data_IF_651680621553
#
_entry.id   IF_651680621553
#
_cell.length_a   1.000
_cell.length_b   1.000
_cell.length_c   1.000
_cell.angle_alpha   90.00
_cell.angle_beta   90.00
_cell.angle_gamma   90.00
#
_symmetry.space_group_name_H-M   'P 1'
#
loop_
_entity.id
_entity.type
_entity.pdbx_description
1 polymer ?
#
# COMPACT_ATOMS: atom_id res chain seq x y z
N UNK A 1 -13.49 -18.20 -41.75
CA UNK A 1 -12.67 -19.28 -42.40
C UNK A 1 -11.40 -18.42 -42.97
N UNK A 2 -9.94 -18.81 -42.90
CA UNK A 2 -8.91 -17.86 -43.05
C UNK A 2 -8.26 -18.43 -43.94
N UNK A 3 -7.66 -17.53 -45.29
CA UNK A 3 -6.91 -17.81 -45.80
C UNK A 3 -5.39 -17.64 -46.22
N UNK A 4 -4.90 -17.60 -47.28
CA UNK A 4 -3.37 -17.39 -47.48
C UNK A 4 -3.61 -16.38 -48.23
N UNK A 5 -4.21 -15.78 -48.39
CA UNK A 5 -4.15 -14.73 -49.50
C UNK A 5 -4.97 -12.91 -48.24
N UNK A 6 -5.78 -13.51 -47.19
CA UNK A 6 -6.25 -12.87 -46.88
C UNK A 6 -5.68 -11.07 -46.67
N UNK A 7 -5.95 -10.22 -46.02
CA UNK A 7 -5.41 -8.94 -45.15
C UNK A 7 -5.97 -9.35 -44.17
N UNK A 8 -4.94 -9.58 -42.71
CA UNK A 8 -5.11 -9.38 -41.42
C UNK A 8 -5.00 -7.67 -41.03
N UNK A 9 -6.60 -7.66 -40.22
CA UNK A 9 -6.08 -6.25 -39.31
C UNK A 9 -6.26 -6.90 -37.95
N UNK A 10 -4.61 -6.81 -36.93
CA UNK A 10 -4.79 -7.38 -35.94
C UNK A 10 -4.17 -5.93 -34.81
N UNK A 11 -4.80 -6.27 -33.72
CA UNK A 11 -4.15 -5.15 -32.50
C UNK A 11 -2.59 -5.37 -32.47
N UNK A 12 -2.13 -4.04 -31.64
CA UNK A 12 -0.93 -3.92 -32.33
C UNK A 12 -0.23 -2.73 -31.28
N UNK A 13 0.51 -2.56 -30.81
CA UNK A 13 0.71 -0.98 -30.22
C UNK A 13 2.23 -0.62 -30.87
N UNK A 14 1.81 0.79 -31.14
CA UNK A 14 1.13 1.98 -30.82
C UNK A 14 -0.32 2.22 -31.13
N UNK A 15 0.14 1.33 -32.65
CA UNK A 15 -1.46 1.44 -34.27
C UNK A 15 -1.90 -0.30 -34.13
N UNK A 16 -2.82 -0.38 -34.51
CA UNK A 16 -2.88 -1.61 -34.76
C UNK A 16 -2.50 -2.09 -36.40
N UNK A 17 -2.27 -3.50 -36.53
CA UNK A 17 -0.99 -3.59 -37.76
C UNK A 17 -2.36 -4.02 -38.90
N UNK A 18 -2.45 -3.97 -39.75
CA UNK A 18 -2.88 -3.98 -41.61
C UNK A 18 -2.08 -4.64 -42.11
N UNK A 19 -1.62 -5.66 -42.46
CA UNK A 19 -0.78 -6.75 -43.04
C UNK A 19 -1.87 -8.04 -44.31
N UNK A 20 -0.89 -8.44 -44.92
CA UNK A 20 -1.01 -9.55 -45.78
C UNK A 20 -0.46 -10.72 -45.44
N UNK A 21 -1.26 -12.05 -45.60
CA UNK A 21 -0.98 -13.24 -44.89
C UNK A 21 0.39 -13.42 -45.70
N UNK A 22 1.01 -14.03 -45.61
CA UNK A 22 2.33 -14.83 -46.95
C UNK A 22 2.47 -16.17 -46.48
N UNK A 23 2.00 -17.19 -45.39
CA UNK A 23 1.69 -18.44 -45.54
C UNK A 23 1.15 -18.60 -44.02
N UNK A 24 0.11 -19.78 -43.98
CA UNK A 24 -0.39 -20.52 -42.88
C UNK A 24 0.19 -21.72 -43.00
N UNK A 25 0.55 -21.67 -41.30
CA UNK A 25 0.84 -22.69 -41.20
C UNK A 25 0.04 -23.83 -39.96
N UNK A 26 0.31 -25.12 -40.19
CA UNK A 26 -0.75 -25.89 -38.82
C UNK A 26 -0.06 -26.88 -38.39
N UNK A 27 0.17 -27.04 -37.20
CA UNK A 27 0.97 -28.04 -36.67
C UNK A 27 0.63 -29.40 -37.14
N UNK A 28 1.26 -30.85 -36.80
CA UNK A 28 1.17 -31.53 -36.93
C UNK A 28 -0.37 -32.52 -35.71
N UNK A 29 -0.72 -33.24 -36.21
CA UNK A 29 -2.35 -33.94 -34.99
C UNK A 29 -1.64 -34.38 -34.15
N UNK A 30 -1.67 -33.97 -32.62
CA UNK A 30 -0.72 -34.35 -31.72
C UNK A 30 0.32 -33.93 -31.40
N UNK A 31 1.07 -32.57 -31.82
CA UNK A 31 2.36 -31.88 -32.02
C UNK A 31 1.65 -30.54 -31.40
N UNK A 32 2.34 -29.98 -29.79
CA UNK A 32 2.02 -28.85 -29.12
C UNK A 32 3.02 -27.86 -30.03
N UNK A 33 2.00 -26.55 -30.22
CA UNK A 33 2.22 -25.47 -30.97
C UNK A 33 3.52 -24.78 -30.19
N UNK A 34 3.74 -24.53 -29.04
CA UNK A 34 4.89 -23.95 -28.44
C UNK A 34 5.72 -24.25 -28.17
N UNK A 35 6.05 -25.93 -28.49
CA UNK A 35 7.21 -26.61 -28.31
C UNK A 35 7.03 -27.83 -29.44
N UNK A 36 7.17 -27.58 -30.94
CA UNK A 36 7.10 -28.49 -31.71
C UNK A 36 7.91 -29.90 -31.94
N UNK A 37 7.76 -30.74 -32.49
CA UNK A 37 8.05 -31.96 -32.59
C UNK A 37 8.91 -31.59 -33.87
N UNK A 38 8.04 -31.70 -34.89
CA UNK A 38 7.57 -31.78 -36.47
C UNK A 38 7.24 -30.29 -36.92
N UNK A 39 7.70 -30.58 -38.17
CA UNK A 39 7.74 -29.08 -39.24
C UNK A 39 6.19 -29.13 -39.11
N UNK A 40 5.72 -27.69 -39.25
CA UNK A 40 4.33 -27.34 -39.77
C UNK A 40 4.21 -27.45 -41.23
N UNK A 41 2.47 -27.79 -41.36
CA UNK A 41 2.21 -28.59 -43.03
C UNK A 41 1.87 -27.07 -43.76
N UNK A 42 2.11 -26.06 -44.66
CA UNK A 42 1.33 -25.50 -45.18
C UNK A 42 0.09 -25.46 -45.48
N UNK A 43 -0.63 -24.42 -45.74
CA UNK A 43 -1.96 -24.70 -45.66
C UNK A 43 -2.12 -23.70 -46.32
N UNK A 44 -3.23 -23.81 -47.41
CA UNK A 44 -4.12 -22.77 -48.33
C UNK A 44 -5.51 -22.12 -47.25
N UNK A 45 -6.22 -22.65 -46.89
CA UNK A 45 -7.23 -22.08 -45.83
C UNK A 45 -7.35 -22.86 -44.47
N UNK A 46 -8.21 -22.55 -43.64
CA UNK A 46 -8.15 -22.95 -42.41
C UNK A 46 -9.63 -22.46 -41.56
N UNK A 47 -10.31 -23.00 -41.48
CA UNK A 47 -11.97 -23.12 -41.09
C UNK A 47 -11.44 -23.35 -39.16
N UNK A 48 -12.42 -22.52 -38.46
CA UNK A 48 -12.69 -23.13 -37.56
C UNK A 48 -13.24 -24.04 -36.43
N UNK A 49 -12.83 -24.71 -35.65
CA UNK A 49 -11.52 -23.94 -34.57
C UNK A 49 -10.49 -24.21 -35.05
N UNK A 50 -9.29 -23.68 -35.11
CA UNK A 50 -8.02 -24.23 -35.48
C UNK A 50 -7.02 -23.28 -34.56
N UNK A 51 -5.96 -23.83 -33.89
CA UNK A 51 -5.17 -23.25 -33.82
C UNK A 51 -3.73 -23.50 -34.61
N UNK A 52 -2.94 -22.27 -35.51
CA UNK A 52 -2.45 -22.09 -36.75
C UNK A 52 -0.90 -21.16 -36.23
N UNK A 53 0.16 -21.27 -36.94
CA UNK A 53 0.94 -19.76 -37.07
C UNK A 53 1.08 -19.64 -38.25
N UNK A 54 0.79 -17.93 -38.13
CA UNK A 54 0.68 -17.12 -39.04
C UNK A 54 1.89 -16.59 -39.41
N UNK A 55 2.61 -16.42 -40.87
CA UNK A 55 3.46 -15.74 -41.10
C UNK A 55 2.92 -14.89 -42.06
N UNK A 56 3.62 -13.03 -41.68
CA UNK A 56 3.10 -11.88 -42.19
C UNK A 56 4.73 -11.31 -42.02
N UNK A 57 4.41 -10.06 -42.99
CA UNK A 57 5.66 -8.99 -42.80
C UNK A 57 5.14 -8.33 -41.73
N UNK A 58 6.09 -6.81 -41.00
CA UNK A 58 5.30 -5.86 -40.58
C UNK A 58 4.17 -5.95 -39.66
N UNK A 59 4.37 -6.92 -38.32
CA UNK A 59 3.80 -7.68 -37.58
C UNK A 59 4.46 -7.31 -35.72
N UNK A 60 5.51 -6.34 -36.17
CA UNK A 60 6.51 -6.01 -35.00
C UNK A 60 5.14 -5.21 -34.12
N UNK A 61 5.45 -5.05 -32.84
CA UNK A 61 3.98 -4.60 -31.72
C UNK A 61 2.66 -5.33 -31.49
N UNK A 62 2.79 -6.19 -32.39
CA UNK A 62 1.66 -6.77 -32.21
C UNK A 62 1.21 -7.23 -30.50
N UNK A 63 0.10 -7.61 -30.05
CA UNK A 63 0.19 -7.49 -28.43
C UNK A 63 -0.80 -9.26 -28.40
N UNK A 64 0.15 -9.71 -27.29
CA UNK A 64 -0.47 -11.55 -27.00
C UNK A 64 -1.62 -10.64 -26.54
N UNK A 65 -2.92 -11.92 -27.27
CA UNK A 65 -4.21 -11.63 -26.34
C UNK A 65 -4.94 -10.75 -27.00
N UNK A 66 -4.61 -10.18 -27.82
CA UNK A 66 -5.61 -8.69 -28.77
C UNK A 66 -6.06 -9.70 -30.32
N UNK A 67 -7.28 -9.44 -30.33
CA UNK A 67 -8.17 -10.28 -31.61
C UNK A 67 -7.72 -9.36 -32.79
N UNK A 68 -7.77 -10.77 -33.88
CA UNK A 68 -7.70 -10.09 -35.28
C UNK A 68 -8.56 -10.80 -35.95
N UNK A 69 -8.67 -9.87 -37.15
CA UNK A 69 -10.30 -10.19 -38.08
C UNK A 69 -9.58 -9.97 -39.43
N UNK A 70 -9.81 -10.78 -40.34
CA UNK A 70 -9.54 -11.11 -42.12
C UNK A 70 -10.49 -10.24 -42.73
N UNK A 71 -10.01 -9.52 -43.96
CA UNK A 71 -10.58 -8.63 -44.78
C UNK A 71 -9.91 -8.96 -45.79
N UNK A 72 -10.66 -9.03 -47.08
CA UNK A 72 -10.88 -8.82 -48.48
C UNK A 72 -10.71 -7.74 -49.37
N UNK A 73 -11.25 -6.45 -48.68
CA UNK A 73 -11.28 -5.11 -49.38
C UNK A 73 -10.86 -4.30 -48.11
N UNK A 74 -11.20 -3.11 -49.28
CA UNK A 74 -10.73 -1.83 -47.86
C UNK A 74 -12.29 -1.39 -47.00
N UNK A 75 -13.45 -1.70 -47.84
CA UNK A 75 -14.53 -1.47 -46.63
C UNK A 75 -14.49 -2.87 -45.38
N UNK A 76 -13.84 -4.22 -45.67
CA UNK A 76 -13.92 -4.62 -44.24
C UNK A 76 -12.91 -4.29 -43.66
N UNK A 77 -11.81 -3.63 -44.21
CA UNK A 77 -10.81 -3.30 -43.36
C UNK A 77 -10.66 -2.24 -42.21
N UNK A 78 -11.99 -1.35 -42.97
CA UNK A 78 -12.24 -0.15 -42.03
C UNK A 78 -12.91 -0.58 -40.90
N UNK A 79 -14.10 -1.56 -41.00
CA UNK A 79 -15.14 -2.23 -40.43
C UNK A 79 -14.59 -3.21 -39.49
N UNK A 80 -13.18 -3.61 -39.42
CA UNK A 80 -11.95 -4.83 -38.58
C UNK A 80 -11.77 -3.81 -37.74
N UNK A 81 -11.39 -2.64 -38.43
CA UNK A 81 -10.52 -1.36 -37.48
C UNK A 81 -11.59 -0.99 -36.25
N UNK A 82 -12.70 -0.44 -36.65
CA UNK A 82 -13.74 0.18 -35.72
C UNK A 82 -13.69 -1.54 -34.60
N UNK A 83 -14.08 -2.58 -35.15
CA UNK A 83 -14.11 -3.46 -33.96
C UNK A 83 -12.82 -3.70 -33.04
N UNK A 84 -11.99 -3.63 -33.76
CA UNK A 84 -10.54 -3.56 -32.87
C UNK A 84 -10.53 -2.43 -31.99
N UNK A 85 -10.91 -1.49 -32.41
CA UNK A 85 -11.02 -0.32 -31.36
C UNK A 85 -11.34 -0.74 -30.38
N UNK A 86 -12.63 -1.31 -30.45
CA UNK A 86 -14.15 -1.33 -29.34
C UNK A 86 -13.55 -2.42 -28.41
N UNK A 87 -12.78 -3.36 -29.43
CA UNK A 87 -12.52 -4.64 -28.06
C UNK A 87 -11.01 -4.88 -27.73
N UNK A 88 -10.32 -3.31 -28.16
CA UNK A 88 -9.11 -3.82 -27.27
C UNK A 88 -8.99 -2.40 -26.10
N UNK A 89 -10.23 -2.04 -25.63
CA UNK A 89 -10.74 -1.19 -24.43
C UNK A 89 -10.60 -2.63 -23.09
N UNK A 90 -9.40 -2.09 -22.75
CA UNK A 90 -8.97 -2.94 -21.26
C UNK A 90 -10.57 -2.80 -20.26
N UNK A 91 -10.75 -4.25 -19.92
CA UNK A 91 -12.22 -4.30 -19.15
C UNK A 91 -12.25 -3.90 -17.41
N UNK A 92 -9.99 -3.35 -17.26
CA UNK A 92 -9.81 -3.23 -16.14
C UNK A 92 -10.30 -2.21 -15.36
N UNK A 93 -11.46 -2.40 -14.78
CA UNK A 93 -11.59 -1.03 -13.26
C UNK A 93 -10.55 -0.20 -12.76
N UNK A 94 -10.55 0.76 -12.92
CA UNK A 94 -9.57 1.78 -12.62
C UNK A 94 -10.06 3.05 -11.67
N UNK A 95 -9.62 3.27 -10.46
CA UNK A 95 -10.00 4.36 -9.47
C UNK A 95 -9.16 5.25 -9.48
N UNK A 96 -9.68 7.04 -9.28
CA UNK A 96 -8.56 7.85 -9.01
C UNK A 96 -7.27 7.45 -7.98
N UNK A 97 -7.29 7.12 -7.26
CA UNK A 97 -6.21 6.46 -6.24
C UNK A 97 -5.76 5.17 -6.73
N UNK A 98 -4.55 4.32 -6.57
CA UNK A 98 -4.22 3.12 -6.56
C UNK A 98 -3.05 2.95 -7.35
N UNK A 99 -2.64 1.53 -7.10
CA UNK A 99 -1.40 1.38 -8.22
C UNK A 99 -1.23 1.48 -9.49
N UNK A 100 -0.08 1.18 -10.63
CA UNK A 100 0.13 0.76 -11.85
C UNK A 100 0.23 0.12 -12.39
N UNK A 101 -0.29 -0.23 -13.26
CA UNK A 101 0.12 -1.79 -13.16
C UNK A 101 -0.01 -1.93 -15.17
N UNK A 102 1.65 -2.78 -15.25
CA UNK A 102 2.02 -3.13 -16.66
C UNK A 102 2.25 -4.61 -16.84
N UNK A 103 1.33 -4.89 -18.10
CA UNK A 103 1.69 -6.31 -18.19
C UNK A 103 2.17 -6.62 -20.00
N UNK A 104 2.45 -8.00 -20.15
CA UNK A 104 3.38 -8.20 -21.77
C UNK A 104 2.30 -8.44 -22.42
N UNK A 105 0.56 -9.01 -22.31
CA UNK A 105 -0.28 -9.52 -22.61
C UNK A 105 -1.64 -8.69 -22.06
N UNK A 106 -2.57 -9.22 -22.77
CA UNK A 106 -4.05 -8.59 -22.36
C UNK A 106 -4.73 -9.69 -21.04
N UNK A 107 -4.25 -10.65 -21.43
CA UNK A 107 -4.87 -12.11 -20.29
C UNK A 107 -4.02 -11.93 -19.29
N UNK A 108 -2.99 -11.53 -19.35
CA UNK A 108 -1.80 -11.49 -18.25
C UNK A 108 -2.11 -10.16 -17.24
N UNK A 109 -2.55 -8.95 -18.21
CA UNK A 109 -2.86 -7.27 -17.27
C UNK A 109 -4.16 -7.75 -16.89
N UNK A 110 -5.25 -8.48 -17.36
CA UNK A 110 -6.25 -8.77 -16.75
C UNK A 110 -6.40 -10.11 -15.39
N UNK A 111 -5.83 -10.37 -15.64
CA UNK A 111 -5.35 -11.92 -14.45
C UNK A 111 -5.13 -10.54 -13.40
N UNK A 112 -3.55 -10.24 -13.50
CA UNK A 112 -3.29 -9.42 -12.29
C UNK A 112 -4.22 -8.64 -12.02
N UNK A 113 -5.01 -7.77 -12.45
CA UNK A 113 -6.34 -6.64 -12.12
C UNK A 113 -6.87 -7.65 -11.25
N UNK A 114 -7.35 -8.74 -11.78
CA UNK A 114 -8.33 -9.50 -10.89
C UNK A 114 -7.97 -9.97 -9.49
N UNK A 115 -6.56 -10.01 -9.37
CA UNK A 115 -5.48 -10.63 -7.97
C UNK A 115 -5.67 -9.23 -7.37
N UNK A 116 -5.45 -8.16 -7.72
CA UNK A 116 -5.59 -6.85 -6.97
C UNK A 116 -6.89 -6.82 -6.17
N UNK A 117 -7.77 -6.80 -7.52
CA UNK A 117 -8.92 -6.51 -7.09
C UNK A 117 -9.39 -7.70 -6.13
N UNK A 118 -9.19 -8.70 -5.83
CA UNK A 118 -9.74 -10.01 -4.75
C UNK A 118 -8.79 -9.60 -3.33
N UNK A 119 -7.54 -8.75 -3.36
CA UNK A 119 -6.59 -8.36 -2.27
C UNK A 119 -7.38 -6.70 -1.92
N UNK A 120 -8.25 -6.38 -2.34
CA UNK A 120 -8.65 -5.01 -2.00
C UNK A 120 -7.24 -4.11 -2.74
N UNK A 121 -7.08 -3.88 -3.81
CA UNK A 121 -5.42 -2.92 -3.91
C UNK A 121 -6.44 -2.57 -5.33
N UNK A 122 -6.52 -1.13 -5.29
CA UNK A 122 -6.76 0.03 -6.25
C UNK A 122 -5.96 0.12 -7.17
N UNK A 123 -6.50 0.28 -8.56
CA UNK A 123 -5.51 0.51 -9.61
C UNK A 123 -5.54 1.76 -10.35
N UNK A 124 -4.97 2.64 -10.28
CA UNK A 124 -4.98 4.16 -10.84
C UNK A 124 -5.43 4.07 -12.90
N UNK A 125 -3.77 2.78 -13.28
CA UNK A 125 -4.07 2.89 -14.76
C UNK A 125 -3.59 1.29 -14.88
N UNK A 126 -4.35 0.38 -15.63
CA UNK A 126 -3.57 -0.32 -16.10
C UNK A 126 -3.01 -0.19 -17.78
N UNK A 127 -1.82 -0.93 -18.22
CA UNK A 127 -1.61 -0.78 -19.63
C UNK A 127 -0.69 -1.84 -20.24
N UNK A 128 -0.83 -2.37 -21.49
CA UNK A 128 -0.09 -3.83 -21.60
C UNK A 128 1.13 -2.83 -22.63
N UNK A 129 2.27 -3.62 -22.28
CA UNK A 129 3.68 -2.97 -22.78
C UNK A 129 4.92 -2.35 -21.93
N UNK A 130 5.75 -1.79 -22.51
CA UNK A 130 7.08 -1.85 -21.28
C UNK A 130 6.85 -0.68 -20.31
N UNK A 131 7.22 -0.70 -19.23
CA UNK A 131 7.06 0.80 -18.33
C UNK A 131 7.77 1.83 -18.87
N UNK A 132 7.47 2.58 -18.49
CA UNK A 132 7.58 4.44 -19.33
C UNK A 132 7.25 5.76 -18.69
N UNK A 133 8.22 6.63 -18.74
CA UNK A 133 7.84 7.79 -17.95
C UNK A 133 6.55 8.52 -17.74
N UNK A 134 5.71 8.10 -18.65
CA UNK A 134 4.21 8.35 -18.23
C UNK A 134 3.56 7.88 -16.49
N UNK A 135 3.96 5.90 -17.15
CA UNK A 135 4.08 5.41 -15.48
C UNK A 135 3.91 6.08 -14.24
N UNK A 136 5.57 6.41 -14.20
CA UNK A 136 6.31 6.96 -12.81
C UNK A 136 5.44 8.27 -12.63
N UNK A 137 5.29 8.72 -13.63
CA UNK A 137 4.24 10.13 -13.23
C UNK A 137 2.59 10.42 -12.64
N UNK A 138 2.26 8.65 -13.16
CA UNK A 138 0.78 9.12 -12.78
C UNK A 138 0.91 8.34 -11.67
N UNK A 139 2.36 7.31 -11.43
CA UNK A 139 2.15 6.56 -9.47
C UNK A 139 2.58 7.59 -8.64
N UNK A 140 3.73 8.91 -9.16
CA UNK A 140 4.31 9.84 -8.16
C UNK A 140 2.76 10.22 -7.42
N UNK A 141 1.66 10.83 -7.68
CA UNK A 141 0.70 11.54 -6.94
C UNK A 141 -0.21 10.99 -5.90
N UNK A 142 0.23 9.61 -6.03
CA UNK A 142 -0.48 8.83 -5.01
C UNK A 142 0.05 9.02 -3.81
N UNK A 143 -0.98 7.90 -2.79
CA UNK A 143 -0.34 8.17 -1.22
C UNK A 143 0.70 7.31 -1.48
N UNK A 144 1.76 7.43 -0.33
CA UNK A 144 2.97 6.20 0.32
C UNK A 144 2.59 5.18 0.17
N UNK A 145 1.96 4.42 0.22
CA UNK A 145 1.54 2.72 0.36
C UNK A 145 0.90 2.49 -1.18
N UNK A 146 0.40 3.22 -2.19
CA UNK A 146 -0.08 3.05 -3.48
C UNK A 146 1.03 3.96 -4.44
N UNK A 147 1.95 4.12 -3.92
CA UNK A 147 3.01 4.54 -5.15
C UNK A 147 4.01 4.11 -5.66
N UNK A 148 3.21 3.07 -6.90
CA UNK A 148 4.24 1.50 -6.63
C UNK A 148 3.59 1.13 -8.63
N UNK A 149 4.47 0.63 -8.90
CA UNK A 149 4.53 0.23 -10.20
C UNK A 149 4.42 -1.30 -10.51
N UNK A 150 3.51 -2.04 -10.73
CA UNK A 150 3.46 -3.60 -10.50
C UNK A 150 3.94 -4.05 -12.12
N UNK A 151 5.08 -4.42 -12.59
CA UNK A 151 5.43 -4.66 -14.17
C UNK A 151 5.58 -6.08 -14.32
N UNK A 152 4.07 -7.15 -14.62
CA UNK A 152 4.57 -8.63 -14.76
C UNK A 152 4.97 -8.68 -16.47
N UNK A 153 6.26 -9.51 -16.37
CA UNK A 153 6.86 -10.07 -17.64
C UNK A 153 7.05 -8.87 -18.84
N UNK A 154 7.36 -7.58 -18.22
CA UNK A 154 7.95 -6.46 -19.11
C UNK A 154 9.04 -5.97 -19.07
N UNK A 155 9.80 -5.05 -19.70
CA UNK A 155 11.28 -4.64 -19.24
C UNK A 155 10.97 -2.82 -18.79
N UNK A 156 11.65 -1.95 -18.63
CA UNK A 156 11.27 -0.73 -18.02
C UNK A 156 12.22 0.27 -18.95
N UNK A 157 11.19 0.90 -19.88
CA UNK A 157 12.72 2.05 -20.67
C UNK A 157 13.38 2.95 -19.86
N UNK A 158 14.59 3.59 -20.35
CA UNK A 158 15.75 3.81 -19.40
C UNK A 158 14.84 5.51 -18.81
N UNK A 159 14.56 5.73 -19.54
CA UNK A 159 13.92 7.41 -19.25
C UNK A 159 12.96 7.43 -17.88
N UNK A 160 12.20 5.84 -18.15
CA UNK A 160 11.73 5.81 -16.81
C UNK A 160 12.18 5.29 -15.50
N UNK A 161 13.42 4.56 -15.69
CA UNK A 161 14.38 3.85 -14.54
C UNK A 161 14.54 5.53 -13.75
N UNK A 162 15.90 6.58 -14.90
CA UNK A 162 15.46 7.84 -13.80
C UNK A 162 14.76 8.55 -13.62
N UNK A 163 13.51 8.83 -13.84
CA UNK A 163 12.02 9.28 -13.27
C UNK A 163 11.71 8.54 -12.07
N UNK A 164 12.21 7.23 -11.96
CA UNK A 164 11.67 6.58 -10.41
C UNK A 164 12.86 6.85 -9.62
N UNK A 165 14.24 7.13 -9.69
CA UNK A 165 15.04 7.31 -8.99
C UNK A 165 14.89 8.71 -7.99
N UNK A 166 13.97 9.59 -9.55
CA UNK A 166 13.93 10.99 -8.74
C UNK A 166 12.64 10.92 -7.66
N UNK A 167 11.56 10.28 -8.08
CA UNK A 167 10.24 10.57 -7.50
C UNK A 167 10.15 9.60 -6.48
N UNK A 168 10.94 8.93 -6.57
CA UNK A 168 10.70 7.48 -5.67
C UNK A 168 9.54 6.43 -5.63
N UNK A 169 9.16 6.47 -6.48
CA UNK A 169 8.09 5.27 -6.62
C UNK A 169 8.94 4.27 -6.64
N UNK A 170 7.87 2.81 -6.15
CA UNK A 170 8.97 1.86 -6.15
C UNK A 170 7.97 1.07 -7.43
N UNK A 171 9.20 -0.08 -7.90
CA UNK A 171 9.17 -0.05 -9.15
C UNK A 171 9.45 -2.00 -8.53
N UNK A 172 8.01 -3.10 -8.65
CA UNK A 172 7.89 -3.92 -8.52
C UNK A 172 8.44 -5.42 -9.86
N UNK A 173 9.35 -6.06 -10.10
CA UNK A 173 8.85 -6.45 -11.47
C UNK A 173 9.57 -7.92 -11.32
N UNK A 174 8.46 -9.02 -11.60
CA UNK A 174 8.87 -10.58 -11.79
C UNK A 174 7.68 -10.75 -12.86
N UNK A 175 8.15 -12.22 -13.13
CA UNK A 175 7.24 -13.00 -14.34
C UNK A 175 6.33 -14.01 -13.76
N UNK A 176 5.58 -13.91 -12.19
CA UNK A 176 5.28 -14.88 -11.46
C UNK A 176 4.13 -13.49 -10.53
N UNK A 177 2.88 -13.67 -11.30
CA UNK A 177 1.76 -12.76 -10.38
C UNK A 177 1.73 -12.82 -8.99
N UNK A 178 1.99 -13.84 -8.17
CA UNK A 178 1.64 -14.08 -6.36
C UNK A 178 2.99 -13.20 -6.30
N UNK A 179 4.18 -13.63 -6.79
CA UNK A 179 5.78 -12.73 -6.47
C UNK A 179 5.27 -11.34 -6.29
N UNK A 180 4.60 -10.64 -7.72
CA UNK A 180 4.68 -9.50 -7.49
C UNK A 180 3.65 -8.59 -6.45
N UNK A 181 2.83 -9.55 -6.21
CA UNK A 181 1.67 -9.09 -5.25
C UNK A 181 2.09 -9.66 -3.60
N UNK A 182 2.60 -10.48 -3.25
CA UNK A 182 3.63 -10.72 -1.65
C UNK A 182 4.52 -9.70 -1.98
N UNK A 183 5.84 -9.52 -2.90
CA UNK A 183 6.58 -8.30 -2.54
C UNK A 183 5.54 -6.84 -2.50
N UNK A 184 4.55 -6.12 -3.16
CA UNK A 184 3.98 -5.65 -3.08
C UNK A 184 3.41 -4.97 -1.12
N UNK A 185 2.80 -6.27 -1.12
CA UNK A 185 2.72 -6.27 0.21
C UNK A 185 2.92 -6.71 1.20
N UNK A 186 4.35 -6.98 1.51
CA UNK A 186 5.16 -6.70 2.69
C UNK A 186 5.74 -5.08 2.79
N UNK A 187 6.22 -5.00 1.19
CA UNK A 187 6.11 -3.32 1.25
C UNK A 187 5.19 -2.28 1.82
N UNK A 188 4.32 -2.87 1.50
CA UNK A 188 3.31 -1.91 1.86
C UNK A 188 3.09 -2.07 3.21
N UNK A 189 3.13 -2.77 4.03
CA UNK A 189 3.13 -3.14 5.80
C UNK A 189 3.71 -2.76 5.84
N UNK A 190 5.58 -2.57 5.33
CA UNK A 190 6.45 -1.82 6.34
C UNK A 190 6.46 -0.36 6.37
N UNK A 191 5.77 0.14 4.62
CA UNK A 191 5.25 1.32 4.75
C UNK A 191 4.37 2.01 5.90
N UNK A 192 2.95 1.15 6.14
CA UNK A 192 1.65 1.38 7.61
C UNK A 192 3.00 1.23 8.76
N UNK A 193 3.72 0.43 8.56
CA UNK A 193 4.23 0.29 10.26
C UNK A 193 5.39 1.27 10.55
N UNK A 194 5.92 1.64 9.34
CA UNK A 194 7.03 2.51 9.65
C UNK A 194 5.91 4.16 9.78
N UNK A 195 4.81 4.37 9.59
CA UNK A 195 3.96 5.68 9.47
C UNK A 195 3.40 5.36 10.89
N UNK A 196 2.42 4.26 11.37
CA UNK A 196 2.50 3.94 12.59
C UNK A 196 3.36 4.20 13.71
N UNK A 197 4.92 4.06 13.23
CA UNK A 197 5.45 4.55 14.85
C UNK A 197 6.29 5.67 14.27
N UNK A 198 5.87 6.31 13.41
CA UNK A 198 5.76 8.12 13.38
C UNK A 198 4.96 8.48 14.39
N UNK A 199 3.62 8.07 13.59
CA UNK A 199 2.44 8.37 14.64
C UNK A 199 2.63 7.92 16.40
N UNK A 200 3.12 7.04 16.49
CA UNK A 200 3.27 6.40 18.45
C UNK A 200 4.20 7.47 18.56
N UNK A 201 5.52 7.79 17.94
CA UNK A 201 6.70 8.70 18.62
C UNK A 201 6.07 10.10 18.72
N UNK A 202 5.08 10.36 17.82
CA UNK A 202 3.63 11.92 17.75
C UNK A 202 2.81 12.02 18.72
N UNK A 203 2.27 11.22 19.24
CA UNK A 203 1.44 11.06 19.97
C UNK A 203 1.72 10.68 21.51
N UNK A 204 1.00 10.82 22.45
CA UNK A 204 1.53 11.06 23.84
C UNK A 204 0.63 9.68 24.30
N UNK A 205 1.47 8.36 24.22
CA UNK A 205 0.72 7.31 25.01
C UNK A 205 0.26 7.25 26.19
N UNK A 206 -0.96 6.64 26.37
CA UNK A 206 -1.67 5.78 27.69
C UNK A 206 -0.39 5.66 28.77
N UNK A 207 -0.58 6.18 29.69
CA UNK A 207 0.09 6.11 31.08
C UNK A 207 -0.74 6.51 32.41
N UNK A 208 -0.53 5.70 32.81
CA UNK A 208 -1.21 5.31 34.72
C UNK A 208 0.27 5.33 35.42
N UNK A 209 0.75 5.89 36.56
CA UNK A 209 1.53 6.01 37.50
C UNK A 209 1.41 6.22 39.05
N UNK A 210 1.87 5.63 39.75
CA UNK A 210 1.62 6.06 41.39
C UNK A 210 2.90 6.50 42.21
N UNK A 211 2.49 7.39 43.05
CA UNK A 211 3.57 8.42 43.54
C UNK A 211 3.86 7.38 45.01
N UNK A 212 5.05 7.12 44.62
CA UNK A 212 5.76 5.78 45.59
C UNK A 212 5.45 6.61 47.19
N UNK A 213 5.00 5.92 48.28
CA UNK A 213 5.07 6.30 49.78
C UNK A 213 6.85 6.57 49.84
N UNK A 214 6.60 7.45 50.91
CA UNK A 214 8.19 7.85 51.49
C UNK A 214 9.06 8.15 50.58
N UNK A 215 8.69 8.71 49.00
CA UNK A 215 9.54 9.01 48.15
C UNK A 215 9.57 10.31 47.58
N UNK A 216 8.87 11.15 48.25
CA UNK A 216 8.89 12.70 47.77
C UNK A 216 10.13 13.35 48.43
N UNK A 217 10.99 13.86 47.17
CA UNK A 217 12.37 14.04 47.58
C UNK A 217 12.24 15.84 47.25
N UNK A 218 11.19 16.15 46.82
CA UNK A 218 10.72 18.12 46.60
C UNK A 218 9.67 18.29 46.35
N UNK A 219 9.33 18.94 46.86
CA UNK A 219 7.56 19.43 46.95
C UNK A 219 6.81 20.36 46.43
N UNK A 220 7.35 21.20 45.61
CA UNK A 220 7.48 21.63 44.56
C UNK A 220 8.70 22.73 44.21
N UNK A 221 8.93 23.20 42.51
CA UNK A 221 9.29 24.27 42.03
C UNK A 221 10.51 23.66 41.12
N UNK A 222 10.66 22.23 40.76
CA UNK A 222 9.77 21.22 40.71
C UNK A 222 9.39 20.76 41.52
N UNK A 223 8.42 19.63 41.88
CA UNK A 223 8.28 19.21 42.57
C UNK A 223 8.60 17.25 41.71
N UNK A 224 9.71 16.73 42.85
CA UNK A 224 10.26 15.59 42.71
C UNK A 224 9.58 14.54 43.47
N UNK A 225 9.39 13.14 42.82
CA UNK A 225 9.16 12.43 43.56
C UNK A 225 9.18 10.91 42.64
N UNK A 226 9.55 9.78 43.46
CA UNK A 226 9.71 8.53 42.80
C UNK A 226 8.28 7.93 42.40
N UNK A 227 8.07 7.47 41.50
CA UNK A 227 6.71 7.09 41.14
C UNK A 227 6.96 5.65 40.09
N UNK A 228 6.04 4.80 40.43
CA UNK A 228 5.75 3.38 39.59
C UNK A 228 4.96 3.35 38.63
N UNK A 229 5.14 3.24 37.47
CA UNK A 229 4.52 2.74 35.91
C UNK A 229 3.93 2.01 36.12
N UNK A 230 2.21 2.53 36.31
CA UNK A 230 1.64 1.29 36.59
C UNK A 230 1.05 0.17 35.13
N UNK A 231 1.30 0.94 34.06
CA UNK A 231 0.89 0.82 32.51
C UNK A 231 1.10 1.59 31.96
N UNK A 232 1.04 1.30 30.88
CA UNK A 232 1.40 2.30 29.89
C UNK A 232 2.46 2.61 29.38
N UNK A 233 3.04 4.10 28.93
CA UNK A 233 3.99 4.93 28.95
C UNK A 233 4.25 6.19 29.09
N UNK A 234 4.98 6.75 30.24
CA UNK A 234 5.25 8.09 30.39
C UNK A 234 6.93 8.48 30.03
N UNK A 235 6.43 9.68 29.50
CA UNK A 235 7.81 10.37 28.79
C UNK A 235 7.75 12.08 28.81
N UNK A 236 8.78 12.69 28.85
CA UNK A 236 9.16 14.25 28.95
C UNK A 236 7.95 14.98 28.09
N UNK A 237 7.63 16.26 28.52
CA UNK A 237 6.67 17.48 28.31
C UNK A 237 4.77 16.90 28.33
N UNK A 238 4.59 15.76 28.90
CA UNK A 238 3.31 15.14 29.04
C UNK A 238 2.98 15.79 30.19
N UNK A 239 1.53 15.97 29.90
CA UNK A 239 0.65 16.65 30.89
C UNK A 239 0.05 15.68 32.01
N UNK A 240 0.06 15.90 33.35
CA UNK A 240 -0.18 14.99 34.54
C UNK A 240 -1.86 15.12 35.06
N UNK A 241 -2.66 14.04 34.27
CA UNK A 241 -4.15 14.31 34.93
C UNK A 241 -4.68 12.91 36.38
N UNK A 242 -5.59 14.20 36.79
CA UNK A 242 -5.90 13.42 38.18
C UNK A 242 -7.48 13.12 37.48
N UNK A 243 -8.14 12.28 38.49
CA UNK A 243 -9.08 11.77 38.35
C UNK A 243 -10.46 12.15 38.28
N UNK A 244 -10.12 13.17 38.70
CA UNK A 244 -11.43 14.66 38.96
C UNK A 244 -11.10 15.37 37.09
N UNK A 245 -10.41 14.74 36.31
CA UNK A 245 -10.13 15.36 34.90
C UNK A 245 -9.41 16.40 35.27
N UNK A 246 -8.76 17.35 36.06
CA UNK A 246 -7.43 18.20 35.93
C UNK A 246 -6.66 17.82 35.65
N UNK A 247 -5.55 18.39 34.91
CA UNK A 247 -4.26 18.55 34.62
C UNK A 247 -3.74 18.82 35.82
N UNK A 248 -2.85 19.02 36.28
CA UNK A 248 -2.04 19.30 37.76
C UNK A 248 -0.65 20.06 37.14
N UNK A 249 -0.10 19.67 36.05
CA UNK A 249 1.70 19.94 36.07
C UNK A 249 1.84 18.96 34.51
N UNK A 250 3.26 19.27 34.29
CA UNK A 250 3.62 18.21 33.07
C UNK A 250 5.41 17.95 33.24
N UNK A 251 5.44 16.72 33.14
CA UNK A 251 6.72 15.95 33.15
C UNK A 251 8.04 17.22 32.92
N UNK A 252 9.16 17.38 33.27
CA UNK A 252 10.31 18.03 33.04
C UNK A 252 11.26 16.91 33.00
N UNK A 253 11.28 15.95 33.81
CA UNK A 253 12.54 14.81 33.48
C UNK A 253 12.29 13.97 34.71
N UNK A 254 12.63 12.86 33.63
CA UNK A 254 12.74 10.92 34.57
C UNK A 254 14.01 10.75 34.32
N UNK A 255 14.09 10.24 35.81
CA UNK A 255 15.51 9.71 36.02
C UNK A 255 15.65 8.39 37.02
N UNK A 256 16.05 7.55 36.32
CA UNK A 256 16.77 6.24 37.58
C UNK A 256 18.17 6.16 37.65
N UNK A 257 18.23 6.75 39.24
CA UNK A 257 19.58 6.79 39.93
C UNK A 257 20.11 8.37 39.14
N UNK A 258 21.16 8.69 38.60
CA UNK A 258 21.92 9.57 38.01
C UNK A 258 22.29 9.59 36.26
N UNK A 259 21.00 8.75 35.88
CA UNK A 259 20.63 8.32 34.06
C UNK A 259 19.40 8.94 33.90
N UNK A 260 19.72 10.02 33.27
CA UNK A 260 18.39 10.92 32.52
C UNK A 260 17.29 10.01 31.51
N UNK A 261 16.33 9.72 31.75
CA UNK A 261 15.49 8.67 30.67
C UNK A 261 14.30 10.00 29.81
N UNK A 262 14.17 9.28 28.67
CA UNK A 262 13.32 9.82 27.40
C UNK A 262 11.71 9.59 27.92
N UNK A 263 11.80 8.02 28.85
CA UNK A 263 10.37 7.74 28.92
C UNK A 263 10.61 6.62 30.13
N UNK A 264 9.62 6.28 30.77
CA UNK A 264 9.43 4.79 31.31
C UNK A 264 8.71 4.37 30.92
N UNK A 265 8.55 2.74 31.44
CA UNK A 265 7.70 1.86 30.48
C UNK A 265 7.35 1.02 32.04
N UNK A 266 5.91 0.42 31.81
CA UNK A 266 5.03 0.08 33.08
C UNK A 266 6.32 -1.26 33.34
N UNK A 267 6.38 -1.10 34.71
CA UNK A 267 6.88 -1.99 36.10
C UNK A 267 8.25 -0.75 36.23
N UNK A 268 8.26 -0.14 35.63
CA UNK A 268 9.58 0.85 35.82
C UNK A 268 9.35 1.87 37.55
N UNK A 269 10.73 1.85 38.10
CA UNK A 269 10.54 3.04 39.17
C UNK A 269 11.46 3.64 38.81
N UNK A 270 10.97 5.21 38.82
CA UNK A 270 11.56 6.17 38.55
C UNK A 270 11.29 7.51 39.08
N UNK A 271 11.97 8.14 39.40
CA UNK A 271 11.96 9.90 39.75
C UNK A 271 12.05 10.48 38.68
N UNK A 272 10.83 11.80 39.04
CA UNK A 272 10.12 12.16 37.85
C UNK A 272 9.99 13.62 38.37
N UNK A 273 10.31 14.90 37.47
CA UNK A 273 10.44 16.33 38.07
C UNK A 273 8.80 16.42 37.21
N UNK A 274 7.69 16.93 38.06
CA UNK A 274 6.38 17.79 37.94
C UNK A 274 6.61 19.19 38.21
N UNK A 275 6.00 20.08 36.90
CA UNK A 275 6.64 21.30 36.79
C UNK A 275 4.39 21.91 37.17
N UNK A 276 4.66 23.08 37.77
CA UNK A 276 3.21 23.78 38.02
C UNK A 276 2.00 22.82 39.08
N UNK A 277 3.24 21.95 39.87
CA UNK A 277 2.32 20.72 40.81
C UNK A 277 3.12 21.22 42.20
N UNK A 278 2.25 20.94 43.32
CA UNK A 278 2.65 20.69 45.05
C UNK A 278 2.10 19.51 45.72
N UNK A 279 2.99 18.63 46.03
CA UNK A 279 2.85 17.79 46.46
C UNK A 279 2.72 17.57 48.43
N UNK A 280 1.16 17.28 48.61
CA UNK A 280 0.29 17.34 49.80
C UNK A 280 -0.45 18.31 49.50
N UNK A 281 -0.37 19.17 48.62
CA UNK A 281 -1.62 19.96 47.97
C UNK A 281 -2.37 19.42 46.95
N UNK A 282 -2.24 19.55 45.59
CA UNK A 282 -2.67 18.71 44.43
C UNK A 282 -2.39 17.61 43.84
N UNK A 283 -1.24 16.89 44.30
CA UNK A 283 -1.11 15.65 44.43
C UNK A 283 -0.51 15.05 45.58
N UNK A 284 -0.90 13.83 46.40
CA UNK A 284 0.18 13.25 47.40
C UNK A 284 0.56 11.80 47.19
N UNK A 285 1.50 11.34 48.08
CA UNK A 285 1.47 10.18 47.97
C UNK A 285 0.70 8.89 48.04
N UNK A 286 0.80 8.03 47.16
CA UNK A 286 -0.28 6.64 46.99
C UNK A 286 -1.50 7.36 45.97
N UNK A 287 -1.51 8.52 45.34
CA UNK A 287 -1.73 8.66 44.60
C UNK A 287 -1.58 7.92 43.04
N UNK A 288 -2.75 8.06 41.97
CA UNK A 288 -2.67 7.37 41.68
C UNK A 288 -2.84 7.96 40.13
N UNK A 289 -2.06 7.96 39.14
CA UNK A 289 -2.35 9.68 37.86
C UNK A 289 -2.23 9.22 36.51
N UNK A 290 -2.56 9.70 35.67
CA UNK A 290 -2.94 9.61 34.00
C UNK A 290 -1.68 10.36 33.53
N UNK A 291 -1.38 10.39 32.55
CA UNK A 291 -1.64 10.90 31.16
C UNK A 291 -2.35 11.57 30.64
N UNK A 292 -2.33 12.86 30.43
CA UNK A 292 -3.15 13.47 29.25
C UNK A 292 -3.04 13.10 28.13
N UNK A 293 -4.06 12.81 27.58
CA UNK A 293 -4.38 12.48 26.00
C UNK A 293 -5.67 13.82 25.48
N UNK A 294 -5.56 13.84 24.27
CA UNK A 294 -6.21 14.59 23.08
C UNK A 294 -7.55 13.60 23.01
N UNK A 295 -8.52 13.32 22.78
CA UNK A 295 -8.95 13.01 21.87
C UNK A 295 -8.97 12.12 20.61
N UNK A 296 -8.62 13.57 19.59
CA UNK A 296 -7.95 13.33 18.25
C UNK A 296 -6.47 12.28 18.10
N UNK A 297 -5.86 12.39 19.37
CA UNK A 297 -4.91 11.38 19.26
C UNK A 297 -5.21 10.17 19.26
N UNK A 298 -6.46 9.45 20.11
CA UNK A 298 -7.11 8.34 20.57
C UNK A 298 -7.44 8.06 19.33
N UNK A 299 -8.20 8.71 19.11
CA UNK A 299 -9.04 8.51 16.89
C UNK A 299 -7.80 8.38 16.26
N UNK A 300 -7.03 9.10 16.14
CA UNK A 300 -5.59 8.67 14.92
C UNK A 300 -5.21 7.51 15.04
N UNK A 301 -4.53 7.50 16.70
CA UNK A 301 -4.39 6.10 16.97
C UNK A 301 -4.63 4.73 15.72
N UNK A 302 -6.55 4.65 16.44
CA UNK A 302 -7.11 3.91 16.54
C UNK A 302 -7.42 3.82 14.81
N UNK A 303 -7.71 5.42 13.76
CA UNK A 303 -7.45 5.21 12.93
C UNK A 303 -6.75 4.46 11.72
N UNK A 304 -5.78 4.49 12.17
CA UNK A 304 -3.92 4.61 11.44
C UNK A 304 -4.01 2.79 11.65
N UNK A 305 -4.68 2.18 12.94
CA UNK A 305 -5.02 0.36 12.67
C UNK A 305 -3.64 0.06 14.00
N UNK A 306 -3.06 0.98 14.94
CA UNK A 306 -2.02 0.95 15.95
C UNK A 306 -3.01 0.00 16.69
N UNK A 307 -2.19 -1.52 16.77
CA UNK A 307 -2.90 -2.07 17.89
C UNK A 307 -2.41 -1.12 19.27
N UNK A 308 -2.84 -0.91 20.17
CA UNK A 308 -2.91 -0.53 21.23
C UNK A 308 -3.00 -1.86 22.47
N UNK A 309 -1.96 -2.08 23.47
CA UNK A 309 -1.81 -3.43 24.41
C UNK A 309 -3.03 -3.50 25.27
N UNK A 310 -3.50 -4.26 25.70
CA UNK A 310 -4.56 -4.19 26.62
C UNK A 310 -4.44 -3.38 27.87
N UNK A 311 -2.86 -3.29 28.45
CA UNK A 311 -2.99 -2.43 29.28
C UNK A 311 -3.36 -1.13 28.85
N UNK A 312 -3.05 -0.67 27.67
CA UNK A 312 -3.37 1.11 27.13
C UNK A 312 -4.78 1.04 27.31
N UNK A 313 -5.38 0.17 26.05
CA UNK A 313 -7.12 0.23 26.30
C UNK A 313 -8.13 0.14 27.45
N UNK A 314 -7.29 -0.76 29.30
CA UNK A 314 -8.14 -0.86 30.07
C UNK A 314 -7.68 0.70 30.56
N UNK A 315 -6.52 1.20 30.44
CA UNK A 315 -6.07 2.73 30.57
C UNK A 315 -6.85 4.09 29.96
N UNK A 316 -7.17 3.32 28.86
CA UNK A 316 -8.18 4.34 27.65
C UNK A 316 -9.53 4.42 28.51
N UNK A 317 -10.02 2.68 28.51
CA UNK A 317 -11.36 2.92 29.37
C UNK A 317 -11.77 3.61 30.74
N UNK A 318 -10.33 3.84 31.75
CA UNK A 318 -10.50 4.04 33.03
C UNK A 318 -10.63 5.55 32.37
N UNK A 319 -10.31 6.17 31.71
CA UNK A 319 -10.10 7.31 31.86
C UNK A 319 -11.41 8.06 31.02
N UNK A 320 -11.88 7.12 30.42
CA UNK A 320 -13.30 7.57 29.67
C UNK A 320 -14.39 7.73 30.67
N UNK A 321 -14.26 7.24 32.28
CA UNK A 321 -15.37 7.02 33.04
C UNK A 321 -15.47 8.20 33.32
N UNK A 322 -13.96 9.55 33.76
CA UNK A 322 -13.93 10.69 34.50
C UNK A 322 -13.88 11.68 33.06
N UNK A 323 -13.44 11.46 32.37
CA UNK A 323 -13.38 12.12 30.48
C UNK A 323 -14.54 12.86 30.36
N UNK A 324 -15.52 11.94 30.16
CA UNK A 324 -17.38 11.45 29.96
C UNK A 324 -17.82 12.38 30.46
N UNK A 325 -17.72 13.23 31.58
CA UNK A 325 -18.13 13.93 32.56
C UNK A 325 -18.53 15.28 31.75
N UNK A 326 -17.14 15.47 31.07
CA UNK A 326 -17.16 16.82 30.52
C UNK A 326 -17.06 16.66 28.47
N UNK A 327 -16.37 15.56 28.31
CA UNK A 327 -16.30 15.39 26.76
C UNK A 327 -17.46 13.75 26.89
N UNK A 328 -18.46 13.63 26.15
CA UNK A 328 -19.41 12.71 26.01
C UNK A 328 -18.70 11.77 25.36
N UNK A 329 -17.96 12.08 24.11
CA UNK A 329 -17.29 11.60 22.87
C UNK A 329 -16.08 10.88 22.78
N UNK A 330 -15.36 11.06 24.27
CA UNK A 330 -13.94 10.61 24.75
C UNK A 330 -13.32 9.65 24.56
N UNK A 331 -12.39 9.08 23.29
CA UNK A 331 -11.87 7.52 23.62
C UNK A 331 -12.43 6.97 22.74
N UNK A 332 -14.56 6.77 22.03
CA UNK A 332 -15.25 6.40 21.82
C UNK A 332 -14.46 5.80 19.90
#
# INVERSE_FOLDING_TARGET
ILNASDTLVIGAEPEPVVTRVRTLLRPKPLDEIRDPRHQFDSVKQVGAAAGLKVVAPDIEGVVAGAPFYSASDDDEIDDALDRLADSMQSNVHCTDEGVVIRADAIGSLEALAYELSAANIPVVRATVGDVSKRDVVTADPSDEEYRAILAFNVKVHPDAKNELYETGVELFESDIIYRLLEDYEEWKSKIKEKQAQHLREDFSHPGKFEILEGHTFRTRDPAVVGVRVLGGRIALNQGVLREDNQVVGHIRSLRTGEQVLKEALQGDEVAIAINNVTVGRQISEGDVLYIEMDERAILKIRDAGVKLSPIEEDIITEMQRFKKKDQPFWGR
#
